data_IF_866181648286
#
_entry.id   IF_866181648286
#
_cell.length_a   1.000
_cell.length_b   1.000
_cell.length_c   1.000
_cell.angle_alpha   90.00
_cell.angle_beta   90.00
_cell.angle_gamma   90.00
#
_symmetry.space_group_name_H-M   'P 1'
#
loop_
_entity.id
_entity.type
_entity.pdbx_description
1 polymer ?
#
# COMPACT_ATOMS: atom_id res chain seq x y z
N UNK A 1 -9.75 15.78 1.62
CA UNK A 1 -9.75 14.44 1.17
C UNK A 1 -9.18 13.51 0.74
N UNK A 2 -9.45 12.01 1.32
CA UNK A 2 -8.76 10.93 1.16
C UNK A 2 -9.70 9.70 0.56
N UNK A 3 -9.23 9.35 -0.61
CA UNK A 3 -10.29 7.84 -0.96
C UNK A 3 -9.06 6.55 0.04
N UNK A 4 -9.73 5.98 0.30
CA UNK A 4 -9.42 4.59 1.34
C UNK A 4 -10.09 3.43 0.40
N UNK A 5 -9.02 2.26 0.00
CA UNK A 5 -9.63 0.71 -0.64
C UNK A 5 -8.05 0.35 -0.29
N UNK A 6 -8.04 -1.23 -0.79
CA UNK A 6 -8.25 -2.16 -0.52
C UNK A 6 -7.07 -3.20 -1.63
N UNK A 7 -6.47 -3.29 -1.89
CA UNK A 7 -5.38 -4.86 -3.04
C UNK A 7 -4.88 -5.97 -2.15
N UNK A 8 -5.60 -7.13 -2.62
CA UNK A 8 -4.82 -8.22 -2.63
C UNK A 8 -3.65 -8.38 -3.47
N UNK A 9 -2.62 -9.10 -2.65
CA UNK A 9 -1.31 -9.83 -3.34
C UNK A 9 -1.36 -11.13 -2.75
N UNK A 10 -1.58 -11.89 -3.60
CA UNK A 10 -1.46 -13.69 -3.50
C UNK A 10 -0.18 -14.35 -2.92
N UNK A 11 -0.19 -14.79 -1.64
CA UNK A 11 0.86 -15.88 -1.24
C UNK A 11 0.94 -16.71 -1.87
N UNK A 12 2.23 -16.90 -2.62
CA UNK A 12 2.64 -17.87 -3.66
C UNK A 12 3.67 -18.89 -2.98
N UNK A 13 4.41 -17.93 -2.05
CA UNK A 13 5.46 -18.49 -1.23
C UNK A 13 5.35 -20.15 -0.59
N UNK A 14 5.95 -21.38 -0.91
CA UNK A 14 5.08 -22.38 -0.22
C UNK A 14 5.18 -22.38 1.49
N UNK A 15 6.01 -21.91 2.00
CA UNK A 15 6.56 -21.93 3.26
C UNK A 15 5.17 -21.27 4.18
N UNK A 16 4.74 -20.28 3.71
CA UNK A 16 3.44 -19.15 3.63
C UNK A 16 2.51 -19.77 3.35
N UNK A 17 2.06 -20.63 2.74
CA UNK A 17 1.01 -20.69 1.61
C UNK A 17 0.18 -21.79 2.50
N UNK A 18 -1.07 -21.32 2.90
CA UNK A 18 -2.13 -22.50 3.54
C UNK A 18 -2.61 -23.14 2.31
N UNK A 19 -2.84 -24.60 2.72
CA UNK A 19 -2.91 -25.95 1.69
C UNK A 19 -3.53 -26.42 2.61
N UNK A 20 -4.82 -26.71 2.10
CA UNK A 20 -5.88 -27.79 2.92
C UNK A 20 -5.51 -29.44 3.08
N UNK A 21 -5.42 -30.08 4.21
CA UNK A 21 -5.45 -31.79 3.90
C UNK A 21 -5.11 -32.55 2.59
N UNK A 22 -5.37 -32.14 1.63
CA UNK A 22 -5.68 -32.81 0.21
C UNK A 22 -4.49 -31.92 -1.01
N UNK A 23 -3.93 -31.35 -0.30
CA UNK A 23 -2.64 -30.64 -0.99
C UNK A 23 -3.17 -29.33 -1.70
N UNK A 24 -4.36 -29.41 -1.99
CA UNK A 24 -5.25 -28.07 -2.43
C UNK A 24 -5.87 -26.61 -1.82
N UNK A 25 -5.44 -25.84 -2.40
CA UNK A 25 -5.52 -24.37 -2.50
C UNK A 25 -7.15 -24.60 -1.45
N UNK A 26 -6.61 -23.47 -0.07
CA UNK A 26 -8.14 -22.99 0.53
C UNK A 26 -9.02 -21.86 -0.50
N UNK A 27 -10.22 -22.08 -0.72
CA UNK A 27 -10.87 -21.53 -1.40
C UNK A 27 -11.47 -20.38 -0.58
N UNK A 28 -11.97 -19.02 -1.14
CA UNK A 28 -12.46 -18.34 -0.37
C UNK A 28 -11.76 -17.26 -0.70
N UNK A 29 -12.10 -15.38 0.15
CA UNK A 29 -11.21 -14.56 0.54
C UNK A 29 -9.87 -14.86 1.25
N UNK A 30 -9.04 -15.84 0.70
CA UNK A 30 -8.71 -16.35 1.10
C UNK A 30 -7.05 -16.03 1.99
N UNK A 31 -7.02 -16.64 2.84
CA UNK A 31 -5.72 -16.59 4.21
C UNK A 31 -4.41 -16.91 2.99
N UNK A 32 -4.62 -16.86 1.57
CA UNK A 32 -3.09 -16.89 1.11
C UNK A 32 -3.61 -15.13 0.08
N UNK A 33 -4.02 -14.84 0.84
CA UNK A 33 -3.49 -13.04 0.31
C UNK A 33 -3.41 -12.31 1.26
N UNK A 34 -2.07 -11.79 1.00
CA UNK A 34 -2.23 -10.13 1.81
C UNK A 34 -2.49 -9.41 1.19
N UNK A 35 -3.42 -8.19 2.12
CA UNK A 35 -4.03 -7.03 2.07
C UNK A 35 -3.03 -5.98 1.87
N UNK A 36 -3.25 -5.46 1.16
CA UNK A 36 -1.93 -4.21 0.91
C UNK A 36 -3.65 -3.20 1.10
N UNK A 37 -3.76 -2.49 2.43
CA UNK A 37 -4.44 -0.82 2.89
C UNK A 37 -3.75 0.15 2.04
N UNK A 38 -4.60 0.79 1.21
CA UNK A 38 -3.47 2.34 0.56
C UNK A 38 -4.92 3.74 1.21
N UNK A 39 -4.25 4.59 1.34
CA UNK A 39 -4.79 5.66 1.36
C UNK A 39 -4.50 6.71 0.33
N UNK A 40 -5.23 7.61 -0.15
CA UNK A 40 -4.39 8.36 -1.49
C UNK A 40 -5.34 9.67 -1.36
N UNK A 41 -4.79 11.10 -1.57
CA UNK A 41 -5.33 12.45 -1.28
C UNK A 41 -5.25 12.97 -2.77
N UNK A 42 -6.14 13.90 -3.12
CA UNK A 42 -6.24 14.51 -4.42
C UNK A 42 -5.42 14.69 -4.92
N UNK A 43 -4.19 14.91 -4.52
CA UNK A 43 -2.73 15.66 -4.77
C UNK A 43 -2.41 13.69 -5.68
N UNK A 44 -2.47 13.18 -5.06
CA UNK A 44 -1.63 11.98 -5.10
C UNK A 44 -0.72 11.31 -4.15
N UNK A 45 -1.06 12.49 -3.06
CA UNK A 45 0.15 11.77 -2.04
C UNK A 45 -0.58 10.76 -1.59
N UNK A 46 -0.07 9.73 -0.63
CA UNK A 46 -0.18 8.54 -0.67
C UNK A 46 0.38 7.78 0.31
N UNK A 47 -0.17 6.82 1.03
CA UNK A 47 0.29 5.36 2.34
C UNK A 47 -0.04 4.09 1.28
N UNK A 48 0.95 3.32 1.60
CA UNK A 48 0.70 1.73 1.21
C UNK A 48 1.31 0.92 2.12
N UNK A 49 0.10 -0.07 3.09
CA UNK A 49 1.06 -0.91 4.39
C UNK A 49 0.24 -2.13 3.81
N UNK A 50 0.90 -3.55 4.28
CA UNK A 50 0.37 -4.48 4.45
C UNK A 50 0.13 -4.70 5.61
N UNK A 51 -1.17 -4.90 5.93
CA UNK A 51 -1.57 -4.85 6.95
C UNK A 51 -2.17 -6.39 7.67
N UNK A 52 -2.32 -7.09 7.29
CA UNK A 52 -3.48 -8.12 7.34
C UNK A 52 -3.01 -9.95 6.32
N UNK A 53 -3.00 -10.82 6.78
CA UNK A 53 -3.71 -11.56 5.84
C UNK A 53 -5.06 -11.73 5.60
N UNK A 54 -5.55 -11.75 4.22
CA UNK A 54 -7.13 -11.76 4.11
C UNK A 54 -7.59 -9.89 4.66
N UNK A 55 -8.98 -9.98 4.82
CA UNK A 55 -9.70 -8.52 5.07
C UNK A 55 -8.84 -8.25 6.15
N UNK A 56 -8.40 -6.95 6.35
CA UNK A 56 -8.08 -6.41 7.92
C UNK A 56 -9.63 -6.28 9.05
N UNK A 57 -9.17 -6.31 10.03
CA UNK A 57 -9.77 -5.79 10.84
C UNK A 57 -9.64 -4.23 11.26
N UNK A 58 -10.50 -3.85 11.41
CA UNK A 58 -11.07 -2.23 11.89
C UNK A 58 -9.58 -1.66 13.03
N UNK A 59 -9.41 -2.28 14.10
CA UNK A 59 -8.13 -1.65 14.65
C UNK A 59 -6.95 -2.25 13.65
N UNK A 60 -7.02 -2.94 13.38
CA UNK A 60 -5.72 -2.75 12.35
C UNK A 60 -5.50 -1.75 11.51
N UNK A 61 -6.93 -1.53 10.74
CA UNK A 61 -6.54 0.19 10.19
C UNK A 61 -6.31 1.52 11.08
N UNK A 62 -6.58 1.37 12.29
CA UNK A 62 -6.15 2.13 13.80
C UNK A 62 -4.66 2.26 13.81
N UNK A 63 -4.01 1.06 14.43
CA UNK A 63 -2.76 0.43 14.45
C UNK A 63 -1.88 1.29 13.14
N UNK A 64 -2.12 0.82 11.89
CA UNK A 64 -1.31 1.59 10.54
C UNK A 64 -1.69 2.81 10.27
N UNK A 65 -2.61 3.37 10.24
CA UNK A 65 -2.87 4.75 9.70
C UNK A 65 -3.29 6.12 10.27
N UNK A 66 -3.46 5.74 11.95
CA UNK A 66 -4.05 6.81 12.79
C UNK A 66 -2.88 7.96 12.90
N UNK A 67 -1.33 7.55 12.90
CA UNK A 67 -0.46 8.12 13.78
C UNK A 67 0.22 9.34 12.83
N UNK A 68 -0.06 8.72 11.07
CA UNK A 68 0.41 9.27 9.84
C UNK A 68 -0.43 10.24 8.83
N UNK A 69 -1.71 10.09 10.12
CA UNK A 69 -2.95 10.85 9.33
C UNK A 69 -3.14 12.16 8.98
N UNK A 70 -2.78 13.23 8.59
CA UNK A 70 -2.56 14.40 8.87
C UNK A 70 -4.11 15.22 8.99
N UNK A 71 -4.29 16.49 8.78
CA UNK A 71 -5.92 16.63 8.96
C UNK A 71 -6.85 15.94 7.72
N UNK A 72 -7.90 15.44 7.48
CA UNK A 72 -9.25 15.10 7.17
C UNK A 72 -10.25 15.63 7.16
N UNK A 73 -10.67 16.09 5.49
CA UNK A 73 -11.70 17.17 5.22
C UNK A 73 -12.57 16.12 5.17
N UNK A 74 -12.70 14.60 4.24
CA UNK A 74 -13.61 13.82 3.72
C UNK A 74 -12.82 12.60 3.19
N UNK A 75 -13.89 11.66 3.31
CA UNK A 75 -13.36 10.38 2.85
C UNK A 75 -14.03 10.13 1.87
N UNK A 76 -13.30 9.25 0.93
CA UNK A 76 -14.44 8.71 -0.21
C UNK A 76 -14.02 6.73 -0.32
N UNK A 77 -14.91 6.08 -0.33
CA UNK A 77 -14.45 4.30 0.11
C UNK A 77 -15.29 3.71 -1.11
N UNK A 78 -15.17 2.52 -0.89
CA UNK A 78 -15.79 1.79 -1.88
C UNK A 78 -17.07 0.90 -1.40
N UNK A 79 -17.47 1.12 0.11
CA UNK A 79 -18.08 0.57 0.65
C UNK A 79 -18.21 -0.41 1.67
N UNK A 80 -17.15 -0.83 1.44
CA UNK A 80 -16.52 -1.83 2.76
C UNK A 80 -16.98 -1.28 4.55
N UNK A 81 -17.50 -2.12 4.81
CA UNK A 81 -17.68 -1.80 6.56
C UNK A 81 -16.79 -2.07 7.25
N UNK A 82 -15.72 -2.67 7.53
CA UNK A 82 -14.60 -2.46 8.50
C UNK A 82 -14.04 -1.24 7.99
N UNK A 83 -13.73 -0.73 6.52
CA UNK A 83 -12.83 0.14 6.66
C UNK A 83 -13.94 1.60 6.56
N UNK A 84 -15.57 1.76 6.63
CA UNK A 84 -16.22 2.54 7.37
C UNK A 84 -16.22 2.43 8.93
N UNK A 85 -15.99 1.33 9.34
CA UNK A 85 -15.72 1.71 11.30
C UNK A 85 -14.32 2.31 11.27
N UNK A 86 -12.98 2.28 10.52
CA UNK A 86 -12.02 2.99 10.81
C UNK A 86 -12.51 4.21 10.71
N UNK A 87 -12.84 4.44 9.56
CA UNK A 87 -13.03 6.08 8.79
C UNK A 87 -14.31 6.56 10.36
N UNK A 88 -15.40 6.24 11.13
CA UNK A 88 -16.31 7.07 12.00
C UNK A 88 -15.22 7.02 13.28
N UNK A 89 -13.77 6.95 13.20
CA UNK A 89 -13.07 7.45 14.45
C UNK A 89 -12.80 9.25 14.37
N UNK A 90 -13.19 9.33 12.85
CA UNK A 90 -13.16 11.24 12.43
C UNK A 90 -14.32 11.71 12.60
N UNK A 91 -14.32 12.64 12.55
CA UNK A 91 -15.65 14.23 12.86
C UNK A 91 -15.53 14.47 11.31
N UNK A 92 -16.05 13.76 10.48
CA UNK A 92 -15.66 14.44 8.92
C UNK A 92 -16.42 13.25 8.19
N UNK A 93 -17.02 13.81 6.72
CA UNK A 93 -17.72 13.06 6.14
C UNK A 93 -17.71 11.44 5.34
N UNK A 94 -17.96 11.27 5.43
CA UNK A 94 -17.61 9.38 4.81
C UNK A 94 -18.85 9.22 3.92
N UNK A 95 -18.05 9.16 2.28
CA UNK A 95 -18.87 9.29 0.64
C UNK A 95 -18.84 7.53 0.56
N UNK A 96 -19.60 6.98 0.04
CA UNK A 96 -19.80 5.56 -0.54
C UNK A 96 -19.60 5.70 -2.36
N UNK A 97 -18.34 6.24 -2.32
CA UNK A 97 -18.03 6.13 -4.19
C UNK A 97 -18.78 5.73 -5.11
N UNK A 98 -18.95 4.45 -4.58
CA UNK A 98 -19.75 3.21 -5.41
C UNK A 98 -21.19 3.75 -5.89
N UNK A 99 -21.79 4.20 -4.63
CA UNK A 99 -23.47 4.89 -4.79
C UNK A 99 -23.03 5.87 -5.14
N UNK A 100 -22.23 6.59 -5.35
CA UNK A 100 -22.99 8.01 -5.60
C UNK A 100 -23.35 8.34 -6.63
N UNK A 101 -24.63 8.76 -7.03
CA UNK A 101 -25.37 9.07 -8.16
C UNK A 101 -24.97 10.38 -8.93
N UNK A 102 -24.37 11.22 -8.11
CA UNK A 102 -24.12 12.77 -8.70
C UNK A 102 -22.78 12.52 -9.78
N UNK A 103 -21.99 11.65 -9.07
CA UNK A 103 -20.66 11.36 -10.27
C UNK A 103 -19.59 12.13 -9.55
N UNK A 104 -20.18 13.23 -8.72
CA UNK A 104 -19.27 13.87 -7.54
C UNK A 104 -17.74 13.26 -7.34
N UNK A 105 -17.64 11.98 -6.63
CA UNK A 105 -17.05 11.27 -5.83
C UNK A 105 -16.63 9.67 -6.96
N UNK A 106 -15.80 9.25 -6.91
CA UNK A 106 -15.17 7.93 -7.48
C UNK A 106 -13.86 7.31 -6.83
N UNK A 107 -14.09 5.80 -6.84
CA UNK A 107 -12.65 5.14 -6.52
C UNK A 107 -11.94 4.76 -7.69
N UNK A 108 -12.15 5.63 -9.02
CA UNK A 108 -11.52 5.19 -10.00
C UNK A 108 -9.73 5.65 -9.92
N UNK A 109 -9.81 6.81 -8.97
CA UNK A 109 -8.38 7.03 -8.36
C UNK A 109 -7.57 6.37 -7.95
N UNK A 110 -8.19 5.78 -6.73
CA UNK A 110 -7.12 4.57 -5.91
C UNK A 110 -7.24 3.40 -7.08
N UNK A 111 -8.51 2.94 -7.85
CA UNK A 111 -8.08 1.53 -8.92
C UNK A 111 -7.12 1.99 -10.12
N UNK A 112 -6.86 3.17 -10.30
CA UNK A 112 -5.34 3.32 -11.26
C UNK A 112 -4.59 3.70 -10.23
N UNK A 113 -4.54 3.75 -9.05
CA UNK A 113 -3.37 4.06 -8.28
C UNK A 113 -2.74 2.01 -7.97
N UNK A 114 -4.15 1.30 -7.55
CA UNK A 114 -3.57 -0.25 -7.17
C UNK A 114 -3.47 -0.81 -8.59
N UNK A 115 -3.60 -0.29 -10.13
CA UNK A 115 -3.18 -1.07 -11.44
C UNK A 115 -2.05 -0.83 -11.23
N UNK A 116 -1.25 0.41 -11.23
CA UNK A 116 0.36 1.20 -11.23
C UNK A 116 1.08 0.48 -10.06
N UNK A 117 0.93 0.05 -8.73
CA UNK A 117 1.59 -0.62 -7.74
C UNK A 117 1.41 -2.06 -8.13
N UNK A 118 0.33 -2.62 -8.76
CA UNK A 118 1.01 -4.11 -9.45
C UNK A 118 1.47 -4.18 -10.51
N UNK A 119 1.27 -3.43 -11.18
CA UNK A 119 2.90 -3.39 -12.23
C UNK A 119 3.97 -2.84 -11.68
N UNK A 120 3.83 -2.23 -10.77
CA UNK A 120 5.30 -1.52 -9.98
C UNK A 120 5.88 -3.00 -9.23
N UNK A 121 5.17 -4.12 -8.83
CA UNK A 121 5.31 -5.13 -8.08
C UNK A 121 6.10 -6.16 -9.32
N UNK A 122 4.71 -6.36 -10.16
CA UNK A 122 5.33 -7.28 -10.99
C UNK A 122 6.44 -7.31 -11.86
N UNK A 123 7.04 -6.03 -12.19
CA UNK A 123 8.42 -5.59 -12.85
C UNK A 123 9.54 -6.09 -11.55
N UNK A 124 9.00 -6.41 -10.37
CA UNK A 124 10.71 -6.65 -9.34
C UNK A 124 10.32 -8.44 -9.52
N UNK A 125 10.33 -9.18 -10.27
CA UNK A 125 9.88 -11.11 -10.53
C UNK A 125 11.19 -11.01 -9.67
N UNK A 126 10.33 -11.94 -8.51
CA UNK A 126 11.15 -13.04 -7.73
C UNK A 126 11.78 -12.10 -6.07
N UNK A 127 10.82 -11.19 -6.43
CA UNK A 127 11.14 -10.19 -4.94
C UNK A 127 10.17 -11.62 -3.81
N UNK A 128 11.22 -11.33 -2.21
CA UNK A 128 10.87 -12.27 -1.46
C UNK A 128 9.54 -11.42 -0.66
N UNK A 129 8.45 -12.51 -0.23
CA UNK A 129 7.31 -11.73 -0.03
C UNK A 129 7.28 -11.35 1.31
N UNK A 130 8.31 -11.69 2.46
CA UNK A 130 8.71 -10.75 3.66
C UNK A 130 8.93 -9.64 3.51
N UNK A 131 9.74 -9.06 2.36
CA UNK A 131 10.15 -7.46 2.40
C UNK A 131 8.94 -6.94 1.27
N UNK A 132 7.75 -7.68 1.40
CA UNK A 132 6.99 -6.84 0.54
C UNK A 132 6.53 -5.13 0.76
N UNK A 133 6.51 -5.09 2.00
CA UNK A 133 6.71 -3.77 2.61
C UNK A 133 7.72 -2.57 2.20
N UNK A 134 8.96 -3.60 2.23
CA UNK A 134 9.64 -2.07 1.31
C UNK A 134 9.64 -1.86 0.43
N UNK A 135 9.11 -3.23 -0.34
CA UNK A 135 8.38 -2.51 -1.96
C UNK A 135 8.14 -1.60 -2.16
N UNK A 136 6.73 -1.67 -0.90
CA UNK A 136 5.44 -0.80 -0.73
C UNK A 136 5.72 0.70 -0.53
N UNK A 137 7.06 0.72 0.65
CA UNK A 137 8.20 1.98 1.15
C UNK A 137 8.56 2.72 -0.05
N UNK A 138 9.26 1.97 -0.89
CA UNK A 138 9.71 2.59 -1.97
C UNK A 138 9.30 3.47 -2.77
N UNK A 139 7.70 1.88 -3.52
CA UNK A 139 6.81 2.54 -4.27
C UNK A 139 6.29 3.76 -3.91
N UNK A 140 5.66 4.08 -2.72
CA UNK A 140 5.46 5.56 -1.94
C UNK A 140 6.71 6.43 -2.29
N UNK A 141 7.33 6.33 -1.46
CA UNK A 141 8.32 7.23 -1.64
C UNK A 141 8.33 8.20 -3.09
N UNK A 142 8.00 6.94 -4.36
CA UNK A 142 8.38 7.44 -5.66
C UNK A 142 7.07 8.03 -6.40
N UNK A 143 6.10 7.75 -5.47
CA UNK A 143 4.53 8.31 -6.00
C UNK A 143 4.19 9.90 -5.04
N UNK A 144 5.02 9.88 -3.92
CA UNK A 144 5.16 11.36 -3.00
C UNK A 144 5.87 12.08 -3.90
N UNK A 145 6.66 12.02 -4.05
CA UNK A 145 8.32 12.94 -4.62
C UNK A 145 7.90 13.23 -5.63
N UNK A 146 6.78 12.50 -6.84
CA UNK A 146 5.74 12.77 -8.13
C UNK A 146 5.16 14.20 -7.96
N UNK A 147 4.37 13.73 -6.83
CA UNK A 147 3.18 14.48 -6.59
C UNK A 147 3.68 15.83 -6.13
N UNK A 148 4.55 15.99 -4.69
CA UNK A 148 5.04 17.13 -4.76
C UNK A 148 5.81 18.14 -5.60
N UNK A 149 6.03 17.68 -6.81
CA UNK A 149 6.94 18.51 -7.76
C UNK A 149 5.19 18.90 -9.18
N UNK A 150 4.60 18.69 -8.39
CA UNK A 150 3.31 18.87 -9.57
C UNK A 150 3.37 19.08 -10.82
N UNK A 151 3.89 17.77 -11.51
CA UNK A 151 4.57 17.45 -13.00
C UNK A 151 3.19 17.50 -14.09
N UNK A 152 3.46 18.49 -14.83
CA UNK A 152 2.32 19.29 -15.73
C UNK A 152 2.73 18.22 -17.24
N UNK A 153 3.92 17.45 -17.60
CA UNK A 153 4.15 17.00 -18.82
C UNK A 153 5.89 15.78 -18.28
N UNK A 154 5.79 14.94 -19.77
CA UNK A 154 6.77 13.91 -19.62
C UNK A 154 7.98 14.47 -19.62
N UNK A 155 8.70 15.99 -19.77
CA UNK A 155 9.83 16.57 -19.81
C UNK A 155 10.34 16.18 -17.96
N UNK A 156 9.29 17.47 -17.68
CA UNK A 156 9.09 17.73 -15.85
C UNK A 156 9.11 16.34 -14.89
N UNK A 157 8.49 15.02 -15.85
CA UNK A 157 8.27 14.04 -15.04
C UNK A 157 10.01 13.17 -15.00
N UNK A 158 10.35 13.39 -15.93
CA UNK A 158 11.55 12.55 -16.36
C UNK A 158 13.04 13.29 -14.84
N UNK A 159 13.08 14.76 -15.09
CA UNK A 159 13.49 15.59 -14.41
C UNK A 159 13.44 15.26 -12.93
N UNK A 160 12.29 15.40 -12.58
CA UNK A 160 11.59 14.97 -11.77
C UNK A 160 12.41 13.52 -10.73
N UNK A 161 12.46 12.43 -11.10
CA UNK A 161 12.92 10.94 -11.30
C UNK A 161 14.12 11.07 -11.44
N UNK A 162 14.96 11.68 -12.17
CA UNK A 162 16.27 12.00 -11.73
C UNK A 162 17.06 12.48 -10.88
N UNK A 163 15.93 13.43 -10.37
CA UNK A 163 16.40 14.50 -8.98
C UNK A 163 16.14 13.63 -7.52
N UNK A 164 15.25 12.83 -7.55
CA UNK A 164 14.80 11.70 -7.03
C UNK A 164 16.02 10.92 -6.58
N UNK A 165 16.35 10.33 -7.75
CA UNK A 165 17.37 9.28 -7.53
C UNK A 165 18.88 9.44 -7.51
N UNK A 166 19.34 10.81 -7.60
CA UNK A 166 20.33 11.84 -6.97
C UNK A 166 20.08 12.30 -5.54
N UNK A 167 19.18 12.61 -4.98
CA UNK A 167 18.45 12.83 -3.67
C UNK A 167 19.09 11.28 -3.07
N UNK A 168 17.98 10.24 -3.26
CA UNK A 168 18.97 8.78 -2.60
C UNK A 168 19.93 8.69 -2.74
N UNK A 169 20.52 8.63 -3.68
CA UNK A 169 22.08 8.75 -3.55
C UNK A 169 22.88 9.11 -2.35
N UNK A 170 22.10 10.29 -3.09
CA UNK A 170 23.49 11.69 -2.27
C UNK A 170 22.79 11.29 -0.55
N UNK A 171 21.67 10.55 -0.19
CA UNK A 171 21.46 9.61 1.41
C UNK A 171 21.89 8.90 1.43
N UNK A 172 21.99 7.55 0.64
CA UNK A 172 22.85 6.63 0.91
C UNK A 172 24.22 6.83 0.97
N UNK A 173 25.00 7.56 0.45
CA UNK A 173 26.34 7.84 0.28
C UNK A 173 26.66 8.85 1.61
N UNK A 174 25.92 9.73 2.46
CA UNK A 174 25.94 9.87 3.76
C UNK A 174 25.44 9.00 5.31
N UNK A 175 24.67 7.71 4.68
CA UNK A 175 24.16 6.87 5.66
C UNK A 175 25.86 6.29 6.77
N UNK A 176 25.87 6.77 7.68
CA UNK A 176 26.52 5.94 8.93
C UNK A 176 26.23 4.58 9.08
N UNK A 177 24.59 4.39 9.43
CA UNK A 177 24.73 2.74 9.25
C UNK A 177 24.72 1.79 7.46
N UNK A 178 25.79 1.33 7.60
CA UNK A 178 26.28 -0.33 7.24
C UNK A 178 25.50 -0.76 6.87
N UNK A 179 24.50 -1.27 5.92
CA UNK A 179 23.77 -2.91 5.20
C UNK A 179 24.41 -3.90 4.97
N UNK A 180 24.89 -4.47 5.57
CA UNK A 180 25.19 -5.85 4.45
C UNK A 180 24.44 -6.52 3.50
N UNK A 181 24.91 -7.61 2.99
CA UNK A 181 23.93 -8.40 2.28
C UNK A 181 23.44 -9.67 3.55
N UNK A 182 23.86 -9.92 4.56
CA UNK A 182 23.80 -10.53 5.97
C UNK A 182 22.48 -10.20 6.75
N UNK A 183 22.64 -8.99 6.68
CA UNK A 183 21.67 -7.64 7.06
C UNK A 183 20.39 -7.80 6.82
N UNK A 184 20.23 -7.87 5.33
CA UNK A 184 18.97 -7.48 4.65
C UNK A 184 18.29 -9.14 4.71
N UNK A 185 19.32 -9.83 4.55
CA UNK A 185 19.28 -11.11 4.59
C UNK A 185 18.30 -11.50 6.01
N UNK A 186 18.70 -11.21 7.15
CA UNK A 186 18.04 -11.41 8.27
C UNK A 186 17.23 -10.86 8.66
N UNK A 187 16.71 -9.72 7.49
CA UNK A 187 15.44 -8.77 7.68
C UNK A 187 14.23 -9.76 7.52
N UNK A 188 13.62 -9.10 9.07
CA UNK A 188 12.38 -10.03 9.05
C UNK A 188 10.92 -9.69 8.05
N UNK A 189 11.05 -8.48 8.35
CA UNK A 189 10.21 -7.25 7.14
C UNK A 189 8.54 -8.47 7.59
N UNK A 190 8.11 -8.43 7.20
CA UNK A 190 6.17 -8.41 7.23
C UNK A 190 6.19 -10.34 7.93
N UNK A 191 7.12 -11.39 8.35
CA UNK A 191 7.12 -12.34 8.40
C UNK A 191 5.83 -12.58 9.78
N UNK A 192 6.07 -11.51 10.86
CA UNK A 192 4.98 -12.09 11.70
C UNK A 192 3.62 -11.92 11.13
N UNK A 193 3.42 -11.18 10.13
CA UNK A 193 1.93 -11.09 9.24
C UNK A 193 1.61 -12.91 8.20
N UNK A 194 2.85 -13.33 8.12
CA UNK A 194 2.97 -14.11 7.07
C UNK A 194 2.96 -15.67 7.40
N UNK A 195 3.12 -15.39 8.71
CA UNK A 195 2.99 -16.64 9.71
C UNK A 195 2.05 -16.83 10.85
N UNK A 196 1.44 -15.60 10.86
CA UNK A 196 0.18 -15.88 11.06
C UNK A 196 -0.86 -16.68 10.66
N UNK A 197 -1.61 -17.71 11.28
CA UNK A 197 -2.11 -19.18 11.32
C UNK A 197 -3.59 -18.54 11.22
#
# INVERSE_FOLDING_TARGET
MIVIDETFISIREKPYKHVRPDGKGIRGLSFNQLCVVTMVNIYGVSVAKVVSRAMPLPQQFIDNFTDNIGQVEKFIHDGNTKTYQFMNQFEVENINGRKDETGEYSTIMVDNYHSILKRFLYKHSGYKLKNLQHYLNFFVYRQNYLAYHNIKNMNQRIKAKNKMIKSIFKRVLKSIKEVTFDDFMKDKGITEILENR
#
